data_IF_583459397867
#
_entry.id   IF_583459397867
#
_cell.length_a   1.000
_cell.length_b   1.000
_cell.length_c   1.000
_cell.angle_alpha   90.00
_cell.angle_beta   90.00
_cell.angle_gamma   90.00
#
_symmetry.space_group_name_H-M   'P 1'
#
loop_
_entity.id
_entity.type
_entity.pdbx_description
1 polymer ?
#
# COMPACT_ATOMS: atom_id res chain seq x y z
N UNK A 1 1.88 24.19 2.43
CA UNK A 1 0.44 25.25 2.80
C UNK A 1 0.36 26.00 0.89
N UNK A 2 1.19 26.98 0.20
CA UNK A 2 1.33 28.13 -0.42
C UNK A 2 0.45 27.36 -1.83
N UNK A 3 1.35 25.80 -1.82
CA UNK A 3 0.98 25.19 -3.14
C UNK A 3 -0.60 24.94 -3.19
N UNK A 4 -0.97 24.09 -2.25
CA UNK A 4 -2.12 23.47 -1.59
C UNK A 4 -2.93 24.76 -2.10
N UNK A 5 -2.91 26.06 -1.46
CA UNK A 5 -3.91 26.74 -1.87
C UNK A 5 -3.93 27.66 -3.15
N UNK A 6 -2.91 27.00 -3.88
CA UNK A 6 -2.87 27.28 -5.58
C UNK A 6 -3.42 26.28 -6.26
N UNK A 7 -3.72 25.00 -5.60
CA UNK A 7 -4.28 23.77 -6.24
C UNK A 7 -5.52 23.90 -5.59
N UNK A 8 -5.98 24.68 -4.88
CA UNK A 8 -8.04 24.41 -4.43
C UNK A 8 -8.12 25.46 -4.97
N UNK A 9 -7.07 27.43 -5.33
CA UNK A 9 -7.90 27.98 -6.60
C UNK A 9 -7.54 27.53 -7.73
N UNK A 10 -7.13 26.71 -8.22
CA UNK A 10 -7.04 26.24 -9.19
C UNK A 10 -8.14 25.19 -10.13
N UNK A 11 -8.77 25.23 -11.36
CA UNK A 11 -9.91 24.39 -11.19
C UNK A 11 -8.93 22.96 -11.87
N UNK A 12 -7.91 22.62 -11.51
CA UNK A 12 -6.92 20.99 -11.66
C UNK A 12 -7.29 20.28 -10.85
N UNK A 13 -8.55 20.43 -10.06
CA UNK A 13 -8.61 19.91 -8.65
C UNK A 13 -10.28 19.99 -8.37
N UNK A 14 -10.92 19.01 -7.66
CA UNK A 14 -12.54 19.56 -7.49
C UNK A 14 -12.21 19.32 -5.94
N UNK A 15 -12.57 20.19 -4.93
CA UNK A 15 -12.54 19.84 -3.71
C UNK A 15 -13.40 18.99 -3.08
N UNK A 16 -14.69 19.03 -3.82
CA UNK A 16 -15.65 17.93 -3.31
C UNK A 16 -15.62 16.28 -3.60
N UNK A 17 -14.73 16.10 -4.38
CA UNK A 17 -14.75 14.77 -5.02
C UNK A 17 -13.07 14.21 -5.09
N UNK A 18 -12.01 15.30 -4.46
CA UNK A 18 -10.91 14.49 -4.60
C UNK A 18 -10.03 14.86 -3.31
N UNK A 19 -9.32 15.06 -3.35
CA UNK A 19 -8.28 15.39 -1.70
C UNK A 19 -7.15 15.85 -1.91
N UNK A 20 -6.70 16.76 -1.33
CA UNK A 20 -5.76 18.20 -1.98
C UNK A 20 -4.02 17.27 -1.22
N UNK A 21 -3.74 16.23 -2.38
CA UNK A 21 -2.30 15.32 -1.91
C UNK A 21 -0.84 15.72 -0.88
N UNK A 22 -0.76 17.13 -1.14
CA UNK A 22 0.41 17.87 -0.38
C UNK A 22 -0.08 18.14 1.18
N UNK A 23 -1.53 18.55 1.35
CA UNK A 23 -1.77 18.73 2.41
C UNK A 23 -2.01 17.23 3.26
N UNK A 24 -2.68 16.26 2.45
CA UNK A 24 -2.66 14.78 3.12
C UNK A 24 -1.61 14.25 3.65
N UNK A 25 -0.54 14.37 2.73
CA UNK A 25 0.96 13.66 2.70
C UNK A 25 1.65 14.45 4.14
N UNK A 26 1.34 15.73 4.36
CA UNK A 26 2.09 16.69 5.22
C UNK A 26 1.23 16.03 6.86
N UNK A 27 0.12 15.77 6.97
CA UNK A 27 -1.00 15.72 7.79
C UNK A 27 -0.54 14.21 8.35
N UNK A 28 -1.06 13.30 6.72
CA UNK A 28 -0.61 11.60 7.41
C UNK A 28 0.86 11.38 7.97
N UNK A 29 2.19 11.95 7.49
CA UNK A 29 3.82 11.90 7.86
C UNK A 29 3.39 12.44 9.49
N UNK A 30 2.96 13.25 9.73
CA UNK A 30 2.42 14.30 11.14
C UNK A 30 2.03 13.10 12.01
N UNK A 31 0.95 12.36 11.84
CA UNK A 31 0.25 10.96 11.70
C UNK A 31 0.91 9.88 12.58
N UNK A 32 1.16 9.75 11.38
CA UNK A 32 2.64 8.20 11.37
C UNK A 32 4.01 8.69 12.49
N UNK A 33 4.17 10.09 12.50
CA UNK A 33 5.44 10.47 13.44
C UNK A 33 5.24 10.13 14.80
N UNK A 34 3.56 10.37 14.97
CA UNK A 34 3.09 10.25 16.00
C UNK A 34 2.30 9.11 16.75
N UNK A 35 2.24 8.04 15.89
CA UNK A 35 2.43 6.25 15.96
C UNK A 35 3.73 6.37 16.48
N UNK A 36 4.84 6.47 15.72
CA UNK A 36 5.76 6.33 15.60
C UNK A 36 6.60 6.55 17.32
N UNK A 37 6.43 7.52 18.05
CA UNK A 37 6.91 8.11 18.72
C UNK A 37 6.37 7.51 19.92
N UNK A 38 4.52 7.30 20.39
CA UNK A 38 3.77 6.48 21.09
C UNK A 38 3.86 5.11 21.05
N UNK A 39 3.55 4.53 19.77
CA UNK A 39 3.41 2.89 20.12
C UNK A 39 5.15 2.28 19.75
N UNK A 40 5.73 3.32 19.37
CA UNK A 40 7.34 2.49 19.41
C UNK A 40 7.58 2.05 17.86
N UNK A 41 8.68 2.20 17.31
CA UNK A 41 8.49 1.87 15.57
C UNK A 41 8.61 0.52 15.61
N UNK A 42 7.94 -0.40 15.20
CA UNK A 42 7.91 -2.41 14.95
C UNK A 42 8.70 -2.07 13.34
N UNK A 43 9.28 -3.53 13.68
CA UNK A 43 9.97 -3.67 12.21
C UNK A 43 8.94 -5.45 12.51
N UNK A 44 8.74 -5.53 10.99
CA UNK A 44 8.35 -7.23 10.36
C UNK A 44 8.19 -7.96 11.18
N UNK A 45 9.08 -8.67 12.06
CA UNK A 45 9.42 -9.55 12.95
C UNK A 45 8.92 -9.18 14.20
N UNK A 46 8.29 -8.24 14.72
CA UNK A 46 7.44 -7.87 15.78
C UNK A 46 6.24 -8.37 16.26
N UNK A 47 5.70 -9.30 17.31
CA UNK A 47 4.65 -9.79 17.39
C UNK A 47 3.03 -8.54 17.28
N UNK A 48 3.43 -7.14 17.61
CA UNK A 48 2.63 -6.17 17.27
C UNK A 48 2.44 -5.43 15.96
N UNK A 49 3.45 -5.99 14.96
CA UNK A 49 4.09 -4.93 13.92
C UNK A 49 2.87 -4.80 13.36
N UNK A 50 1.88 -5.40 12.90
CA UNK A 50 0.51 -5.91 11.99
C UNK A 50 -0.27 -4.95 12.35
N UNK A 51 0.02 -4.75 13.89
CA UNK A 51 -1.53 -3.38 14.77
C UNK A 51 -1.04 -2.49 14.34
N UNK A 52 0.77 -2.34 15.14
CA UNK A 52 1.11 -0.77 14.24
C UNK A 52 1.22 -0.55 12.80
N UNK A 53 0.53 -1.42 11.84
CA UNK A 53 0.30 -1.02 10.66
C UNK A 53 -0.68 -0.58 10.29
N UNK A 54 -1.89 -1.39 10.98
CA UNK A 54 -3.21 -0.97 10.94
C UNK A 54 -3.75 0.78 11.51
N UNK A 55 -2.80 0.82 12.94
CA UNK A 55 -2.67 2.25 12.85
C UNK A 55 -2.53 3.42 11.79
N UNK A 56 -1.08 2.98 11.53
CA UNK A 56 -0.49 3.93 10.05
C UNK A 56 -1.53 3.69 8.88
N UNK A 57 -2.45 2.91 8.73
CA UNK A 57 -3.28 2.83 8.00
C UNK A 57 -4.65 3.85 8.22
N UNK A 58 -5.17 3.61 9.56
CA UNK A 58 -6.54 4.29 9.88
C UNK A 58 -5.91 5.99 10.05
N UNK A 59 -4.56 6.03 10.54
CA UNK A 59 -3.83 6.90 10.39
C UNK A 59 -4.32 8.23 8.89
N UNK A 60 -4.32 6.97 7.74
CA UNK A 60 -3.99 7.79 6.43
C UNK A 60 -5.30 8.25 6.32
N UNK A 61 -6.81 7.37 6.59
CA UNK A 61 -8.07 7.63 6.71
C UNK A 61 -8.73 8.91 7.36
N UNK A 62 -7.84 9.16 8.45
CA UNK A 62 -8.18 10.30 9.48
C UNK A 62 -7.62 11.54 8.39
N UNK A 63 -6.19 11.38 7.94
CA UNK A 63 -5.61 12.22 7.65
C UNK A 63 -6.15 13.27 6.38
N UNK A 64 -7.35 12.00 5.28
CA UNK A 64 -8.03 12.27 4.66
C UNK A 64 -9.13 13.04 4.69
N UNK A 65 -9.87 12.72 5.75
CA UNK A 65 -10.96 13.18 5.92
C UNK A 65 -10.96 14.62 6.63
N UNK A 66 -9.75 14.68 7.24
CA UNK A 66 -9.18 16.30 7.73
C UNK A 66 -8.77 17.17 6.68
N UNK A 67 -8.25 16.65 5.90
CA UNK A 67 -7.92 17.63 4.69
C UNK A 67 -9.00 17.49 3.79
N UNK A 68 -10.00 16.65 3.51
CA UNK A 68 -11.31 17.01 2.67
C UNK A 68 -11.94 17.71 3.52
N UNK A 69 -12.18 18.13 4.71
CA UNK A 69 -12.26 19.08 5.36
C UNK A 69 -12.05 20.31 5.26
N UNK A 70 -10.68 20.84 5.26
CA UNK A 70 -9.78 21.69 5.64
C UNK A 70 -10.22 22.80 4.21
N UNK A 71 -9.48 21.72 3.04
CA UNK A 71 -9.93 22.08 1.45
C UNK A 71 -11.28 22.85 0.98
N UNK A 72 -12.21 21.74 1.22
CA UNK A 72 -13.63 22.57 1.18
C UNK A 72 -14.41 23.53 2.34
N UNK A 73 -13.90 24.24 3.32
CA UNK A 73 -13.46 24.85 4.45
C UNK A 73 -12.97 26.39 3.52
N UNK A 74 -11.86 26.27 2.81
CA UNK A 74 -10.73 27.08 2.36
C UNK A 74 -11.64 26.75 0.72
N UNK A 75 -12.09 26.36 0.27
CA UNK A 75 -12.77 26.34 -1.47
C UNK A 75 -13.99 26.92 -1.23
N UNK A 76 -14.81 27.06 -0.37
CA UNK A 76 -16.37 27.77 0.41
C UNK A 76 -16.32 29.13 -0.21
N UNK A 77 -15.05 29.81 -0.01
CA UNK A 77 -14.44 31.20 0.31
C UNK A 77 -14.07 31.82 -0.88
N UNK A 78 -13.58 30.73 -2.22
CA UNK A 78 -13.62 31.74 -3.47
C UNK A 78 -14.21 32.47 -4.49
N UNK A 79 -15.78 32.74 -4.18
CA UNK A 79 -16.75 33.26 -4.47
C UNK A 79 -17.02 34.34 -3.51
N UNK A 80 -17.11 35.59 -4.17
CA UNK A 80 -17.80 36.70 -3.36
C UNK A 80 -18.79 36.60 -3.47
N UNK A 81 -19.98 37.70 -2.75
CA UNK A 81 -20.75 37.80 -2.54
C UNK A 81 -22.06 38.25 -3.91
N UNK A 82 -21.33 38.64 -5.14
CA UNK A 82 -22.31 38.17 -6.01
C UNK A 82 -21.71 36.74 -7.20
N UNK A 83 -20.89 35.74 -6.36
CA UNK A 83 -20.67 34.78 -6.94
C UNK A 83 -19.50 34.48 -8.12
N UNK A 84 -19.01 36.01 -7.99
CA UNK A 84 -17.51 35.84 -8.87
C UNK A 84 -16.50 35.42 -8.32
N UNK A 85 -15.67 34.48 -8.68
CA UNK A 85 -14.38 34.47 -8.40
C UNK A 85 -12.96 35.69 -7.79
N UNK A 86 -12.66 35.46 -6.79
CA UNK A 86 -12.06 36.08 -5.79
C UNK A 86 -10.66 36.19 -6.56
N UNK A 87 -9.95 37.35 -6.42
CA UNK A 87 -8.60 37.09 -6.89
C UNK A 87 -7.16 35.96 -6.11
N UNK A 88 -6.75 36.01 -6.90
CA UNK A 88 -5.61 34.65 -5.78
C UNK A 88 -5.12 35.43 -4.49
N UNK A 89 -4.94 36.71 -4.55
CA UNK A 89 -4.26 37.44 -3.59
C UNK A 89 -5.19 37.57 -2.26
N UNK A 90 -6.40 37.81 -2.91
CA UNK A 90 -7.35 38.06 -2.28
C UNK A 90 -7.86 37.25 -1.11
N UNK A 91 -8.29 35.89 -1.85
CA UNK A 91 -9.00 34.59 -1.39
C UNK A 91 -7.69 34.30 -0.07
N UNK A 92 -6.71 34.19 -0.66
CA UNK A 92 -5.33 33.43 -0.03
C UNK A 92 -5.18 34.03 1.19
N UNK A 93 -5.27 35.28 1.61
CA UNK A 93 -5.27 36.52 2.52
C UNK A 93 -6.09 36.24 3.76
N UNK A 94 -7.74 36.07 2.62
CA UNK A 94 -9.13 35.55 3.88
C UNK A 94 -9.08 34.26 4.59
N UNK A 95 -8.61 33.05 3.28
CA UNK A 95 -8.53 31.61 4.17
C UNK A 95 -7.78 31.21 4.97
N UNK A 96 -6.48 32.18 5.18
CA UNK A 96 -5.31 32.11 5.47
C UNK A 96 -5.52 31.66 7.20
N UNK A 97 -6.59 32.32 8.05
CA UNK A 97 -6.75 32.03 9.23
C UNK A 97 -7.49 30.59 9.16
N UNK A 98 -8.35 29.98 8.27
CA UNK A 98 -9.00 29.02 8.18
C UNK A 98 -7.87 27.98 8.07
N UNK A 99 -7.22 28.05 7.03
CA UNK A 99 -5.60 27.32 7.02
C UNK A 99 -4.50 27.09 8.16
N UNK A 100 -4.33 27.96 8.65
CA UNK A 100 -3.94 28.12 10.35
C UNK A 100 -4.37 27.42 10.94
N UNK A 101 -5.20 27.30 11.40
CA UNK A 101 -6.22 27.10 12.60
C UNK A 101 -6.35 25.82 12.71
N UNK A 102 -6.96 24.75 11.30
CA UNK A 102 -7.10 23.59 10.92
C UNK A 102 -5.38 22.75 10.94
N UNK A 103 -4.36 23.25 9.57
CA UNK A 103 -3.28 22.66 9.22
C UNK A 103 -2.01 22.86 10.17
N UNK A 104 -2.21 23.81 11.55
CA UNK A 104 -1.23 24.19 12.07
C UNK A 104 -1.75 24.27 13.96
N UNK A 105 -2.59 25.16 14.40
CA UNK A 105 -2.60 24.82 15.59
C UNK A 105 -4.01 23.18 16.37
N UNK A 106 -4.62 22.98 15.32
CA UNK A 106 -5.93 21.76 15.34
C UNK A 106 -4.71 20.62 15.27
N UNK A 107 -3.86 20.79 14.18
CA UNK A 107 -2.84 19.56 14.29
C UNK A 107 -1.95 19.17 14.90
N UNK A 108 -1.37 20.39 15.67
CA UNK A 108 -0.68 20.17 16.64
C UNK A 108 -1.03 19.47 17.85
N UNK A 109 -2.78 20.09 18.46
CA UNK A 109 -3.65 19.16 19.12
C UNK A 109 -3.74 17.64 18.92
N UNK A 110 -3.93 17.02 18.14
CA UNK A 110 -4.47 16.32 17.29
C UNK A 110 -2.93 15.22 17.27
N UNK A 111 -1.82 16.07 16.46
CA UNK A 111 -0.60 15.29 17.16
C UNK A 111 -0.24 14.92 18.40
N UNK A 112 0.01 15.95 19.64
CA UNK A 112 0.04 15.36 21.26
C UNK A 112 -1.06 14.55 21.29
N UNK A 113 -2.55 14.51 20.97
CA UNK A 113 -3.12 13.63 21.48
C UNK A 113 -2.76 11.99 20.70
N UNK A 114 -2.54 12.15 19.49
CA UNK A 114 -1.78 11.10 18.36
C UNK A 114 -1.08 10.40 19.25
N UNK A 115 0.40 10.84 19.48
CA UNK A 115 0.57 10.22 20.58
C UNK A 115 0.95 9.47 21.51
N UNK A 116 -0.19 10.30 22.57
CA UNK A 116 -0.46 9.49 23.98
C UNK A 116 -1.20 7.87 23.63
N UNK A 117 -2.52 8.38 22.86
CA UNK A 117 -3.31 7.08 22.60
C UNK A 117 -2.70 6.00 21.61
N UNK A 118 -1.48 6.20 20.79
CA UNK A 118 -0.72 5.29 20.30
C UNK A 118 0.10 4.78 21.50
N UNK A 119 0.45 5.01 22.15
CA UNK A 119 1.36 4.63 23.56
C UNK A 119 0.33 3.98 24.42
N UNK A 120 -1.05 4.29 24.57
CA UNK A 120 -2.44 3.33 24.92
C UNK A 120 -2.63 2.24 24.50
N UNK A 121 -2.03 2.23 23.25
CA UNK A 121 -2.97 1.52 22.41
C UNK A 121 -1.26 0.21 22.71
N UNK A 122 -0.13 0.94 22.70
CA UNK A 122 0.74 -0.32 22.93
C UNK A 122 0.72 -1.20 24.23
N UNK A 123 0.02 -0.17 25.90
CA UNK A 123 0.14 -0.61 26.68
C UNK A 123 -1.22 -1.77 26.83
N UNK A 124 -2.39 -1.44 25.62
CA UNK A 124 -3.28 -2.28 25.50
C UNK A 124 -3.21 -3.93 25.51
N UNK A 125 -2.16 -3.79 24.03
CA UNK A 125 -1.57 -5.04 23.27
C UNK A 125 -0.44 -6.06 24.74
N UNK A 126 0.10 -5.00 25.50
CA UNK A 126 0.66 -6.18 26.62
C UNK A 126 -0.61 -6.38 27.79
N UNK A 127 -1.04 -5.58 28.11
CA UNK A 127 -2.40 -5.55 29.04
C UNK A 127 -2.91 -7.25 28.37
N UNK A 128 -3.58 -7.53 27.79
CA UNK A 128 -4.23 -8.51 26.72
C UNK A 128 -2.95 -9.79 26.70
N UNK A 129 -1.73 -9.38 26.52
CA UNK A 129 -0.73 -10.81 26.50
C UNK A 129 -0.84 -11.41 28.16
N UNK A 130 -0.85 -10.51 28.74
CA UNK A 130 -0.34 -11.01 30.10
C UNK A 130 -1.85 -10.93 31.20
N UNK A 131 -2.95 -11.13 30.83
CA UNK A 131 -3.77 -11.02 31.66
C UNK A 131 -3.87 -12.17 32.36
N UNK A 132 -3.36 -13.56 31.88
CA UNK A 132 -3.42 -14.15 32.51
C UNK A 132 -2.50 -14.22 34.10
N UNK A 133 -1.53 -13.56 34.11
CA UNK A 133 -1.20 -13.58 35.44
C UNK A 133 -1.30 -12.37 35.84
N UNK A 134 -1.38 -11.14 34.87
CA UNK A 134 -2.38 -9.63 35.74
C UNK A 134 -3.37 -8.94 34.94
N UNK A 135 -4.43 -10.16 35.99
CA UNK A 135 -5.90 -10.24 35.00
C UNK A 135 -6.71 -8.80 35.22
N UNK A 136 -5.67 -7.55 35.64
CA UNK A 136 -6.85 -6.16 35.90
C UNK A 136 -6.40 -5.32 35.09
N UNK A 137 -6.82 -4.12 35.61
CA UNK A 137 -6.06 -2.56 34.87
C UNK A 137 -6.64 -1.74 36.08
N UNK A 138 -5.51 -0.86 36.87
CA UNK A 138 -5.81 -0.14 37.59
C UNK A 138 -5.67 1.02 36.93
N UNK A 139 -6.70 1.95 37.09
CA UNK A 139 -6.41 3.59 36.61
C UNK A 139 -5.73 4.30 37.97
N UNK A 140 -4.40 4.94 37.19
CA UNK A 140 -3.76 5.94 37.92
C UNK A 140 -3.88 7.36 37.92
N UNK A 141 -3.30 8.21 38.82
CA UNK A 141 -3.41 9.72 38.81
C UNK A 141 -2.85 10.30 37.24
N UNK A 142 -3.24 11.38 37.07
CA UNK A 142 -2.84 11.91 35.96
C UNK A 142 -1.37 12.48 35.67
N UNK A 143 -0.16 12.45 34.86
CA UNK A 143 0.67 13.28 34.70
C UNK A 143 0.64 15.00 34.70
N UNK A 144 -0.47 15.33 34.26
CA UNK A 144 -0.70 16.86 33.73
C UNK A 144 -0.36 17.58 35.15
N UNK A 145 -0.35 18.73 34.91
CA UNK A 145 0.57 19.96 36.25
C UNK A 145 -0.98 20.20 36.83
N UNK A 146 -2.09 20.53 35.70
CA UNK A 146 -3.85 20.56 36.21
C UNK A 146 -4.92 19.31 35.80
N UNK A 147 -4.38 18.42 36.40
CA UNK A 147 -5.46 17.43 36.39
C UNK A 147 -7.08 18.40 36.44
N UNK A 148 -7.56 17.36 35.25
CA UNK A 148 -9.57 17.67 34.79
C UNK A 148 -9.86 16.74 36.55
N UNK A 149 -11.25 17.66 36.88
CA UNK A 149 -12.11 16.86 37.94
C UNK A 149 -12.55 15.53 37.38
N UNK A 150 -12.84 15.82 35.65
CA UNK A 150 -13.86 14.69 35.38
C UNK A 150 -13.44 12.97 35.26
N UNK A 151 -12.17 13.00 35.44
CA UNK A 151 -11.41 11.74 35.36
C UNK A 151 -10.90 11.41 36.96
N UNK A 152 -10.94 12.58 37.63
CA UNK A 152 -10.31 12.07 38.83
C UNK A 152 -11.11 11.11 39.41
N UNK A 153 -12.56 10.87 39.20
CA UNK A 153 -13.36 10.21 40.07
C UNK A 153 -13.13 8.68 39.81
N UNK A 154 -12.52 8.44 39.00
CA UNK A 154 -11.84 7.16 38.50
C UNK A 154 -10.54 6.27 38.58
N UNK A 155 -9.60 7.43 39.79
CA UNK A 155 -8.71 6.97 40.22
C UNK A 155 -8.45 6.23 41.20
N UNK A 156 -7.77 5.16 40.86
CA UNK A 156 -7.40 3.88 41.71
C UNK A 156 -8.88 3.18 41.53
N UNK A 157 -9.78 2.73 40.71
CA UNK A 157 -10.44 1.99 39.74
C UNK A 157 -9.01 1.07 39.40
N UNK A 158 -9.83 -0.57 39.88
CA UNK A 158 -8.96 -1.70 39.38
C UNK A 158 -10.40 -2.67 39.36
N UNK A 159 -10.33 -2.91 37.51
CA UNK A 159 -11.30 -3.51 37.33
C UNK A 159 -10.40 -4.77 36.29
N UNK A 160 -11.30 -5.83 35.72
CA UNK A 160 -10.60 -7.14 34.57
C UNK A 160 -10.35 -6.30 33.16
N UNK A 161 -9.27 -6.61 32.75
CA UNK A 161 -9.07 -6.03 31.35
C UNK A 161 -9.97 -5.85 30.49
N UNK A 162 -10.70 -7.15 30.58
CA UNK A 162 -12.40 -7.23 29.68
C UNK A 162 -13.70 -6.68 30.05
N UNK A 163 -13.49 -5.95 31.10
CA UNK A 163 -14.73 -5.40 32.19
C UNK A 163 -15.11 -4.22 31.13
N UNK A 164 -16.59 -4.24 30.88
CA UNK A 164 -17.48 -3.62 30.15
C UNK A 164 -17.04 -1.59 30.06
N UNK A 165 -16.39 -1.72 31.47
CA UNK A 165 -16.45 -0.22 31.78
C UNK A 165 -15.42 0.29 31.29
N UNK A 166 -14.73 -0.24 30.81
CA UNK A 166 -13.32 0.46 29.97
C UNK A 166 -13.98 0.66 28.21
N UNK A 167 -14.81 0.46 28.14
CA UNK A 167 -15.49 0.80 26.56
C UNK A 167 -16.06 2.23 26.82
N UNK A 168 -16.65 2.46 28.43
CA UNK A 168 -17.23 4.05 28.26
C UNK A 168 -16.27 4.82 29.11
N UNK A 169 -15.57 4.28 29.41
CA UNK A 169 -14.07 5.45 30.76
C UNK A 169 -13.08 4.49 30.82
N UNK A 170 -11.69 5.26 30.03
CA UNK A 170 -10.27 4.78 29.85
C UNK A 170 -9.62 5.95 29.86
N UNK A 171 -8.68 6.22 30.14
CA UNK A 171 -7.62 6.99 29.54
C UNK A 171 -7.27 7.08 28.27
N UNK A 172 -7.81 8.24 27.36
CA UNK A 172 -7.42 8.20 26.42
C UNK A 172 -8.60 8.90 25.44
N UNK A 173 -9.66 8.82 26.59
CA UNK A 173 -10.87 9.35 25.66
C UNK A 173 -11.26 11.18 25.70
N UNK A 174 -10.25 11.83 26.62
CA UNK A 174 -10.63 13.45 26.29
C UNK A 174 -9.10 13.63 25.67
N UNK A 175 -8.95 14.79 24.97
CA UNK A 175 -8.09 15.42 24.33
C UNK A 175 -6.90 15.78 25.06
N UNK A 176 -5.49 15.51 24.83
CA UNK A 176 -4.47 15.35 25.75
C UNK A 176 -4.50 14.58 27.03
N UNK A 177 -5.05 13.95 27.63
CA UNK A 177 -5.31 12.78 28.89
C UNK A 177 -4.17 12.02 29.05
N UNK A 178 -3.08 13.13 30.11
CA UNK A 178 -2.17 11.96 30.50
C UNK A 178 -2.30 10.91 31.58
N UNK A 179 -3.23 10.07 31.86
CA UNK A 179 -3.36 9.18 32.97
C UNK A 179 -3.18 7.98 32.53
N UNK A 180 -2.97 7.36 32.85
CA UNK A 180 -2.17 5.56 32.78
C UNK A 180 -3.11 4.90 32.96
N UNK A 181 -2.96 3.65 32.14
CA UNK A 181 -3.55 2.45 32.99
C UNK A 181 -2.40 1.23 33.35
N UNK A 182 -2.58 0.36 35.28
CA UNK A 182 -1.26 -0.47 34.42
C UNK A 182 -2.13 -1.89 34.69
N UNK A 183 -1.32 -2.66 34.52
CA UNK A 183 -2.17 -4.12 35.03
C UNK A 183 -1.32 -4.53 36.54
N UNK A 184 -2.36 -5.70 36.97
CA UNK A 184 -1.87 -5.26 38.16
C UNK A 184 -2.81 -6.74 38.88
N UNK A 185 -2.46 -7.40 39.63
CA UNK A 185 -3.35 -8.53 40.27
C UNK A 185 -3.77 -8.62 41.60
N UNK A 186 -4.02 -6.99 41.35
CA UNK A 186 -4.97 -6.20 43.07
C UNK A 186 -6.07 -6.98 42.99
N UNK A 187 -6.98 -7.11 43.87
CA UNK A 187 -8.45 -7.44 43.88
C UNK A 187 -9.39 -6.26 43.04
N UNK A 188 -10.32 -6.63 42.65
CA UNK A 188 -11.37 -5.63 42.00
C UNK A 188 -11.92 -4.93 42.90
N UNK A 189 -12.43 -3.67 42.35
CA UNK A 189 -13.17 -2.64 43.06
C UNK A 189 -14.79 -3.59 43.11
N UNK A 190 -15.11 -3.53 44.13
CA UNK A 190 -16.42 -4.50 44.65
C UNK A 190 -17.60 -3.38 43.27
N UNK A 191 -18.59 -3.69 42.91
CA UNK A 191 -19.21 -3.58 42.93
C UNK A 191 -20.08 -2.04 42.42
N UNK A 192 -20.48 -1.87 44.00
CA UNK A 192 -20.92 -0.66 44.46
C UNK A 192 -19.77 0.47 44.78
N UNK A 193 -18.19 -0.16 44.35
CA UNK A 193 -17.64 1.38 44.56
C UNK A 193 -16.99 1.31 42.74
N UNK A 194 -17.61 1.00 42.01
CA UNK A 194 -17.27 1.33 40.77
C UNK A 194 -17.97 2.75 40.65
N UNK A 195 -16.86 3.76 39.92
CA UNK A 195 -17.72 4.94 39.89
C UNK A 195 -18.59 4.73 38.25
N UNK A 196 -20.11 5.28 38.53
CA UNK A 196 -21.05 5.29 37.53
C UNK A 196 -20.71 6.64 36.32
N UNK A 197 -20.19 7.00 36.66
CA UNK A 197 -19.52 8.01 35.78
C UNK A 197 -20.40 9.58 35.55
N UNK A 198 -20.77 10.68 34.93
CA UNK A 198 -21.55 11.82 34.56
C UNK A 198 -21.71 11.81 33.07
N UNK A 199 -21.99 13.12 33.20
CA UNK A 199 -22.01 13.83 32.04
C UNK A 199 -20.89 14.38 31.42
N UNK A 200 -19.92 14.98 32.22
CA UNK A 200 -19.33 15.58 32.07
C UNK A 200 -17.85 15.08 31.93
N UNK A 201 -17.71 13.54 31.98
CA UNK A 201 -16.64 12.62 31.95
C UNK A 201 -16.94 11.40 30.50
N UNK A 202 -17.62 11.88 29.92
CA UNK A 202 -18.34 11.18 28.50
C UNK A 202 -17.27 11.21 27.46
N UNK A 203 -16.34 10.48 26.55
CA UNK A 203 -15.55 10.44 25.62
C UNK A 203 -15.92 11.09 24.84
N UNK A 204 -14.63 12.33 24.48
CA UNK A 204 -14.97 13.36 23.44
C UNK A 204 -15.30 12.76 21.99
N UNK A 205 -15.89 13.64 21.45
CA UNK A 205 -16.01 13.26 19.63
C UNK A 205 -15.16 12.77 19.15
N UNK A 206 -14.72 11.58 18.27
CA UNK A 206 -13.53 10.91 17.57
C UNK A 206 -12.89 10.14 19.11
N UNK A 207 -12.77 10.15 20.46
CA UNK A 207 -12.29 9.65 20.85
C UNK A 207 -12.74 8.42 21.64
N UNK A 208 -14.13 7.84 21.06
CA UNK A 208 -14.70 7.28 22.30
C UNK A 208 -14.06 5.20 21.65
N UNK A 209 -13.61 5.43 20.70
CA UNK A 209 -12.98 4.11 20.65
C UNK A 209 -11.77 3.52 21.44
N UNK A 210 -11.30 2.68 22.11
CA UNK A 210 -10.32 2.36 22.64
C UNK A 210 -9.02 1.93 21.43
N UNK A 211 -8.13 2.55 20.98
CA UNK A 211 -7.22 2.19 20.13
C UNK A 211 -6.53 1.11 19.74
N UNK A 212 -6.28 0.42 21.25
CA UNK A 212 -5.52 -0.78 21.36
C UNK A 212 -6.64 -1.79 20.96
N UNK A 213 -8.17 -1.47 20.75
CA UNK A 213 -8.52 -2.56 20.25
C UNK A 213 -9.06 -2.04 19.11
N UNK A 214 -9.57 -1.14 18.25
CA UNK A 214 -10.04 -0.28 17.07
C UNK A 214 -8.59 -0.33 16.40
N UNK A 215 -7.72 -0.25 16.43
CA UNK A 215 -6.68 0.23 15.77
C UNK A 215 -6.72 1.91 14.88
N UNK A 216 -7.79 2.81 15.86
CA UNK A 216 -8.31 3.72 15.25
C UNK A 216 -7.83 4.63 16.17
N UNK A 217 -6.54 5.59 15.66
CA UNK A 217 -6.43 6.62 16.74
C UNK A 217 -7.39 8.10 17.20
N UNK A 218 -8.15 7.62 16.42
CA UNK A 218 -9.17 8.63 15.96
C UNK A 218 -10.59 8.04 15.64
N UNK A 219 -11.26 7.49 16.00
CA UNK A 219 -12.82 6.97 15.68
C UNK A 219 -13.36 8.23 14.65
N UNK A 220 -14.91 6.95 14.28
CA UNK A 220 -16.07 7.76 13.24
C UNK A 220 -16.35 8.87 14.24
N UNK A 221 -16.39 8.88 14.89
CA UNK A 221 -17.69 9.78 15.51
C UNK A 221 -16.70 11.23 15.66
N UNK A 222 -15.42 11.38 14.85
CA UNK A 222 -14.95 12.73 14.74
C UNK A 222 -15.27 13.65 13.93
N UNK A 223 -15.69 14.99 13.96
CA UNK A 223 -16.31 15.72 13.49
C UNK A 223 -16.01 16.14 11.79
N UNK A 224 -14.89 15.19 11.35
CA UNK A 224 -13.98 15.79 10.11
C UNK A 224 -15.18 14.48 9.57
N UNK A 225 -15.51 13.06 9.81
CA UNK A 225 -16.48 12.28 9.79
C UNK A 225 -17.70 12.56 9.71
N UNK A 226 -17.99 12.90 10.65
CA UNK A 226 -19.52 13.06 11.30
C UNK A 226 -20.24 13.81 10.84
N UNK A 227 -19.37 15.45 10.84
CA UNK A 227 -19.98 16.32 9.90
C UNK A 227 -18.91 16.59 8.86
N UNK A 228 -18.95 15.69 8.11
CA UNK A 228 -17.99 15.51 6.60
C UNK A 228 -19.22 16.16 5.46
N UNK A 229 -18.41 16.59 4.74
CA UNK A 229 -19.19 17.47 3.53
C UNK A 229 -19.79 16.24 2.41
N UNK A 230 -20.74 16.54 1.85
CA UNK A 230 -21.00 15.65 0.88
C UNK A 230 -20.16 15.11 0.01
N UNK A 231 -20.12 14.04 -0.29
CA UNK A 231 -19.15 13.28 -1.36
C UNK A 231 -17.50 12.68 -0.82
N UNK A 232 -17.62 13.18 1.18
CA UNK A 232 -16.19 13.20 1.61
C UNK A 232 -16.25 12.02 1.34
N UNK A 233 -16.67 10.70 2.25
CA UNK A 233 -16.31 9.25 2.38
C UNK A 233 -15.98 8.51 0.66
N UNK A 234 -16.68 9.15 -0.41
CA UNK A 234 -16.36 8.76 -2.07
C UNK A 234 -15.16 9.71 -2.27
N UNK A 235 -14.23 10.40 -1.77
CA UNK A 235 -13.26 11.29 -2.46
C UNK A 235 -12.49 10.66 -1.43
N UNK A 236 -12.55 10.56 -0.37
CA UNK A 236 -11.50 9.41 0.61
C UNK A 236 -11.33 8.07 0.31
N UNK A 237 -12.16 7.51 0.00
CA UNK A 237 -12.00 6.29 -0.79
C UNK A 237 -11.22 6.13 -2.28
N UNK A 238 -11.49 6.71 -2.76
CA UNK A 238 -11.30 6.95 -4.45
C UNK A 238 -9.60 7.21 -3.71
N UNK A 239 -9.11 8.32 -3.62
CA UNK A 239 -8.09 8.98 -3.13
C UNK A 239 -7.13 8.54 -2.31
N UNK A 240 -7.52 6.89 -1.21
CA UNK A 240 -6.79 6.04 -0.66
C UNK A 240 -6.64 4.84 -1.32
N UNK A 241 -7.54 4.43 -2.46
CA UNK A 241 -6.94 3.68 -3.28
C UNK A 241 -6.05 3.88 -4.81
N UNK A 242 -5.75 5.19 -4.71
CA UNK A 242 -4.99 5.83 -5.82
C UNK A 242 -3.78 6.06 -5.17
N UNK A 243 -3.53 6.84 -3.73
CA UNK A 243 -2.19 7.25 -3.64
C UNK A 243 -1.82 7.04 -2.42
N UNK A 244 -2.50 5.68 -1.05
CA UNK A 244 -1.56 5.63 -0.34
C UNK A 244 -0.93 3.91 -1.06
N UNK A 245 -0.65 4.07 -2.25
CA UNK A 245 0.42 3.44 -3.13
C UNK A 245 0.65 2.22 -2.77
N UNK A 246 -0.38 1.21 -2.89
CA UNK A 246 -0.85 0.06 -3.09
C UNK A 246 -1.43 -0.07 -5.36
N UNK A 247 -0.48 -0.45 -5.70
CA UNK A 247 -0.94 -1.29 -6.49
C UNK A 247 -1.08 -2.61 -6.44
N UNK A 248 -1.82 -2.63 -5.24
CA UNK A 248 -1.90 -3.97 -4.20
C UNK A 248 -2.87 -4.79 -5.80
N UNK A 249 -2.74 -5.97 -5.87
CA UNK A 249 -3.38 -6.79 -6.92
C UNK A 249 -4.92 -6.77 -5.76
N UNK A 250 -6.18 -6.73 -6.71
CA UNK A 250 -7.28 -6.97 -6.28
C UNK A 250 -7.18 -8.60 -5.93
N UNK A 251 -8.34 -8.75 -4.65
CA UNK A 251 -8.24 -9.91 -4.54
C UNK A 251 -7.12 -10.72 -3.49
N UNK A 252 -6.15 -9.67 -2.89
CA UNK A 252 -5.12 -10.34 -2.09
C UNK A 252 -6.28 -9.52 -0.66
N UNK A 253 -5.64 -10.68 0.65
CA UNK A 253 -6.07 -10.51 1.35
C UNK A 253 -5.15 -9.57 2.74
N UNK A 254 -5.42 -9.06 3.60
CA UNK A 254 -5.14 -8.17 4.57
C UNK A 254 -3.41 -8.28 4.96
N UNK A 255 -3.11 -9.55 4.99
CA UNK A 255 -1.46 -9.93 4.78
C UNK A 255 -0.76 -9.99 3.75
N UNK A 256 -1.68 -10.57 2.57
CA UNK A 256 -0.93 -10.17 1.56
C UNK A 256 -0.94 -9.10 0.63
N UNK A 257 -1.79 -7.86 1.49
CA UNK A 257 -1.72 -6.74 0.79
C UNK A 257 -0.29 -6.11 1.78
N UNK A 258 -0.47 -6.28 3.03
CA UNK A 258 0.64 -6.17 3.67
C UNK A 258 2.06 -6.32 3.24
N UNK A 259 2.30 -7.38 2.80
CA UNK A 259 3.65 -7.67 2.12
C UNK A 259 3.82 -7.11 0.84
N UNK A 260 2.64 -6.77 -0.04
CA UNK A 260 2.93 -6.06 -0.87
C UNK A 260 3.30 -4.35 -1.03
N UNK A 261 2.31 -3.79 0.13
CA UNK A 261 3.24 -2.33 0.58
C UNK A 261 4.78 -2.15 0.97
N UNK A 262 4.89 -3.50 1.25
CA UNK A 262 6.46 -3.12 2.41
C UNK A 262 7.48 -3.59 0.92
N UNK A 263 7.14 -4.18 0.26
CA UNK A 263 7.62 -4.51 -1.07
C UNK A 263 8.30 -3.47 -2.03
N UNK A 264 6.93 -2.45 -1.96
CA UNK A 264 6.78 -1.40 -2.47
C UNK A 264 8.07 -0.33 -2.13
N UNK A 265 8.07 -0.48 -0.87
CA UNK A 265 8.65 0.79 0.12
C UNK A 265 9.99 0.09 -0.08
N UNK A 266 10.39 -1.09 0.32
CA UNK A 266 11.74 -1.82 -0.21
C UNK A 266 12.61 -1.40 -1.54
N UNK A 267 11.42 -1.92 -2.55
CA UNK A 267 12.04 -1.73 -4.01
C UNK A 267 12.46 -0.08 -4.23
N UNK A 268 11.06 0.51 -3.81
CA UNK A 268 11.65 2.10 -3.78
C UNK A 268 12.72 2.68 -3.11
N UNK A 269 13.51 2.05 -2.10
CA UNK A 269 14.77 1.99 -1.32
C UNK A 269 16.03 1.85 -2.10
N UNK A 270 15.66 0.69 -2.46
CA UNK A 270 16.75 0.01 -3.55
C UNK A 270 16.71 0.67 -4.49
N UNK A 271 15.96 1.10 -5.29
CA UNK A 271 15.78 1.64 -6.81
C UNK A 271 16.37 3.35 -6.91
N UNK A 272 15.54 3.80 -5.70
CA UNK A 272 16.04 5.00 -5.13
C UNK A 272 14.80 6.18 -5.87
N UNK A 273 13.87 5.56 -6.00
CA UNK A 273 12.60 5.68 -7.24
C UNK A 273 11.62 5.56 -6.25
N UNK A 274 10.43 6.93 -6.57
CA UNK A 274 9.42 6.73 -5.69
C UNK A 274 8.11 6.45 -6.78
N UNK A 275 7.43 5.26 -6.83
CA UNK A 275 6.37 4.43 -7.89
C UNK A 275 5.23 5.82 -8.07
N UNK A 276 5.21 5.91 -9.58
CA UNK A 276 3.99 6.72 -9.99
C UNK A 276 2.81 5.97 -9.71
N UNK A 277 2.25 6.91 -11.10
CA UNK A 277 1.00 6.57 -11.12
C UNK A 277 1.24 5.03 -12.21
N UNK A 278 0.12 4.43 -12.34
CA UNK A 278 0.31 3.01 -13.03
C UNK A 278 0.11 3.70 -15.09
N UNK A 279 1.08 3.04 -15.39
CA UNK A 279 0.88 3.45 -17.03
C UNK A 279 0.25 2.62 -17.71
N UNK A 280 -0.06 2.95 -18.58
CA UNK A 280 -1.05 2.12 -19.63
C UNK A 280 0.37 1.31 -20.83
N UNK A 281 0.16 0.41 -21.62
CA UNK A 281 0.38 -0.47 -21.78
C UNK A 281 1.11 0.33 -22.71
N UNK A 282 0.74 1.31 -23.70
CA UNK A 282 1.56 2.30 -24.60
C UNK A 282 2.38 3.10 -23.89
N UNK A 283 1.72 3.45 -22.74
CA UNK A 283 3.46 4.18 -21.67
C UNK A 283 4.34 3.84 -21.70
N UNK A 284 4.23 2.14 -21.36
CA UNK A 284 5.01 0.96 -20.81
C UNK A 284 5.90 -0.21 -21.89
N UNK A 285 5.28 0.14 -22.76
CA UNK A 285 5.89 -0.56 -24.05
C UNK A 285 6.27 0.26 -25.21
N UNK A 286 7.20 -0.11 -26.66
CA UNK A 286 7.36 0.28 -27.07
C UNK A 286 8.74 1.30 -27.25
N UNK A 287 10.04 -0.17 -26.39
CA UNK A 287 10.92 0.27 -26.23
C UNK A 287 11.67 1.12 -25.17
N UNK A 288 10.32 1.10 -24.07
CA UNK A 288 11.04 1.79 -23.30
C UNK A 288 11.64 1.61 -22.19
N UNK A 289 11.46 0.22 -21.92
CA UNK A 289 11.70 -0.73 -21.26
C UNK A 289 12.98 -1.07 -21.85
N UNK A 290 13.59 -0.58 -22.87
CA UNK A 290 15.13 -1.45 -23.37
C UNK A 290 15.36 -0.47 -24.09
N UNK A 291 15.46 1.05 -24.53
CA UNK A 291 15.82 2.26 -25.10
C UNK A 291 17.07 1.74 -25.97
N UNK A 292 18.44 1.11 -25.38
CA UNK A 292 19.50 0.80 -25.80
C UNK A 292 19.88 -0.39 -26.66
N UNK A 293 18.51 -0.96 -26.90
CA UNK A 293 18.83 -2.29 -27.67
C UNK A 293 19.41 -2.18 -29.21
N UNK A 294 19.81 -1.20 -29.57
CA UNK A 294 20.28 -1.25 -30.72
C UNK A 294 21.66 -0.52 -30.86
N UNK A 295 22.46 0.02 -29.39
CA UNK A 295 23.81 -0.20 -29.12
C UNK A 295 24.43 -0.88 -28.40
N UNK A 296 24.39 -2.09 -28.18
CA UNK A 296 25.36 -3.11 -27.39
C UNK A 296 24.74 -4.75 -28.21
N UNK A 297 25.18 -5.59 -27.91
CA UNK A 297 24.63 -6.69 -27.96
C UNK A 297 24.31 -7.66 -26.76
N UNK A 298 24.07 -7.28 -26.00
CA UNK A 298 23.92 -7.34 -24.07
C UNK A 298 22.49 -6.92 -23.88
N UNK A 299 21.96 -5.48 -24.81
CA UNK A 299 21.02 -5.01 -24.72
C UNK A 299 20.37 -5.98 -25.92
N UNK A 300 20.67 -6.64 -26.68
CA UNK A 300 19.66 -7.26 -27.38
C UNK A 300 19.90 -8.53 -26.93
N UNK A 301 20.52 -9.42 -25.79
CA UNK A 301 20.06 -10.49 -24.75
C UNK A 301 19.68 -10.49 -23.47
N UNK A 302 18.87 -9.14 -23.47
CA UNK A 302 18.50 -8.73 -22.11
C UNK A 302 17.19 -9.05 -22.18
N UNK A 303 16.28 -9.90 -22.68
CA UNK A 303 14.64 -9.95 -22.71
C UNK A 303 14.33 -10.19 -21.30
N UNK A 304 15.00 -11.13 -20.34
CA UNK A 304 14.70 -11.02 -19.22
C UNK A 304 14.10 -10.05 -17.93
N UNK A 305 15.32 -9.38 -18.45
CA UNK A 305 15.30 -7.70 -17.80
C UNK A 305 14.42 -6.96 -18.57
N UNK A 306 13.97 -6.85 -19.89
CA UNK A 306 13.01 -5.89 -20.35
C UNK A 306 11.65 -6.17 -20.37
N UNK A 307 11.74 -7.63 -19.71
CA UNK A 307 9.86 -7.95 -19.43
C UNK A 307 9.80 -7.77 -17.77
N UNK A 308 11.12 -7.67 -17.19
CA UNK A 308 10.57 -6.44 -15.57
C UNK A 308 10.95 -5.50 -15.61
N UNK A 309 11.33 -4.86 -16.48
CA UNK A 309 11.54 -3.23 -16.73
C UNK A 309 10.16 -2.94 -17.19
N UNK A 310 9.67 -3.94 -18.05
CA UNK A 310 8.05 -3.21 -19.19
C UNK A 310 7.36 -3.69 -17.64
N UNK A 311 6.99 -4.73 -16.31
CA UNK A 311 6.24 -4.34 -15.23
C UNK A 311 6.44 -3.66 -14.59
N UNK A 312 7.50 -3.04 -14.32
CA UNK A 312 8.00 -2.31 -12.95
C UNK A 312 6.89 -0.92 -13.92
N UNK A 313 7.44 -0.67 -15.13
CA UNK A 313 6.91 0.62 -15.58
C UNK A 313 5.00 0.53 -15.94
N UNK A 314 4.25 -0.66 -16.08
CA UNK A 314 2.99 -1.09 -15.63
C UNK A 314 2.77 -0.64 -14.20
N UNK A 315 3.56 -0.67 -13.37
CA UNK A 315 3.34 -0.57 -12.04
C UNK A 315 3.75 1.17 -11.27
N UNK A 316 4.67 1.86 -12.39
CA UNK A 316 4.48 3.23 -11.92
C UNK A 316 5.75 3.88 -11.85
N UNK A 317 6.53 2.95 -11.64
CA UNK A 317 8.23 3.53 -11.98
C UNK A 317 8.52 3.51 -13.37
N UNK A 318 9.22 4.43 -13.78
CA UNK A 318 9.89 5.16 -14.34
C UNK A 318 11.50 4.10 -14.32
N UNK A 319 11.22 3.07 -15.07
CA UNK A 319 12.92 2.50 -15.22
C UNK A 319 13.12 1.83 -16.64
N UNK A 320 14.16 1.45 -16.89
CA UNK A 320 14.83 0.60 -17.69
C UNK A 320 15.68 -0.30 -17.63
N UNK A 321 15.64 -1.75 -18.41
CA UNK A 321 16.41 -2.78 -18.75
C UNK A 321 17.98 -2.45 -18.23
N UNK A 322 18.70 -3.13 -17.40
CA UNK A 322 20.33 -3.50 -17.60
C UNK A 322 20.50 -4.14 -18.53
N UNK A 323 21.96 -3.85 -18.83
CA UNK A 323 22.79 -4.89 -19.87
C UNK A 323 22.79 -5.88 -19.70
N UNK A 324 22.86 -6.58 -20.47
CA UNK A 324 23.23 -8.53 -20.17
C UNK A 324 24.87 -8.09 -20.27
N UNK A 325 25.92 -8.93 -19.19
CA UNK A 325 27.22 -8.79 -19.65
C UNK A 325 27.47 -10.45 -19.94
N UNK A 326 27.80 -11.18 -20.63
CA UNK A 326 28.29 -12.63 -20.83
C UNK A 326 29.41 -13.30 -20.27
N UNK A 327 30.54 -12.63 -20.18
CA UNK A 327 31.39 -12.45 -19.65
C UNK A 327 31.35 -12.19 -17.63
N UNK A 328 30.62 -11.87 -17.85
CA UNK A 328 30.49 -11.49 -16.09
C UNK A 328 29.48 -12.09 -15.65
N UNK A 329 29.80 -13.37 -14.58
CA UNK A 329 28.90 -14.60 -14.05
C UNK A 329 27.90 -13.56 -12.56
N UNK A 330 28.55 -12.43 -12.44
CA UNK A 330 27.40 -11.28 -11.63
C UNK A 330 26.76 -10.88 -12.03
N UNK A 331 26.56 -10.58 -13.15
CA UNK A 331 25.72 -9.48 -13.82
C UNK A 331 24.65 -10.17 -13.73
N UNK A 332 23.38 -9.85 -12.66
CA UNK A 332 22.07 -10.01 -12.56
C UNK A 332 21.49 -10.22 -14.11
N UNK A 333 20.78 -9.33 -14.95
CA UNK A 333 20.66 -10.01 -16.05
C UNK A 333 21.29 -11.54 -16.58
N UNK A 334 22.50 -11.64 -16.61
CA UNK A 334 23.58 -13.12 -17.17
C UNK A 334 22.75 -14.02 -16.32
N UNK A 335 22.72 -13.50 -15.14
CA UNK A 335 22.00 -14.75 -14.43
C UNK A 335 20.39 -15.10 -14.37
N UNK A 336 19.74 -14.15 -14.91
CA UNK A 336 18.34 -13.91 -15.21
C UNK A 336 18.49 -15.10 -16.58
N UNK A 337 19.05 -15.22 -17.14
CA UNK A 337 18.86 -15.69 -18.78
C UNK A 337 18.22 -17.46 -18.16
N UNK A 338 18.93 -17.82 -17.32
CA UNK A 338 18.11 -19.29 -16.92
C UNK A 338 17.67 -19.57 -15.56
N UNK A 339 17.45 -18.45 -15.02
CA UNK A 339 16.04 -18.10 -13.85
C UNK A 339 15.39 -16.92 -14.02
N UNK A 340 14.50 -16.84 -15.33
CA UNK A 340 13.33 -15.38 -15.11
C UNK A 340 12.05 -15.68 -14.37
N UNK A 341 11.78 -16.42 -13.28
CA UNK A 341 10.91 -16.20 -12.23
C UNK A 341 11.95 -15.33 -11.30
N UNK A 342 12.94 -15.49 -11.32
CA UNK A 342 13.85 -14.95 -9.71
C UNK A 342 13.58 -13.45 -9.64
N UNK A 343 12.99 -12.94 -10.52
CA UNK A 343 12.65 -11.14 -10.52
C UNK A 343 11.38 -11.21 -9.58
N UNK A 344 10.81 -12.40 -9.08
CA UNK A 344 9.56 -12.06 -8.20
C UNK A 344 9.31 -13.19 -7.59
N UNK A 345 8.58 -12.76 -6.46
CA UNK A 345 8.51 -13.82 -4.82
C UNK A 345 6.86 -13.75 -4.83
N UNK A 346 6.36 -15.02 -5.16
CA UNK A 346 5.10 -14.90 -5.13
C UNK A 346 4.26 -14.91 -3.07
N UNK A 347 3.44 -13.81 -3.16
CA UNK A 347 3.52 -13.31 -1.38
C UNK A 347 2.61 -14.51 -0.57
N UNK A 348 2.08 -15.47 -0.96
CA UNK A 348 1.81 -16.44 -0.35
C UNK A 348 2.98 -17.67 0.43
N UNK A 349 3.69 -17.61 -0.13
CA UNK A 349 4.38 -18.87 0.21
C UNK A 349 6.01 -18.37 -0.04
N UNK A 350 6.09 -16.98 -0.15
CA UNK A 350 7.47 -16.24 -0.10
C UNK A 350 8.32 -16.79 -1.07
N UNK A 351 8.27 -17.78 -1.58
CA UNK A 351 9.39 -18.51 -2.62
C UNK A 351 8.86 -17.82 -4.04
N UNK A 352 10.04 -18.21 -5.14
CA UNK A 352 10.01 -17.63 -6.19
C UNK A 352 8.59 -18.30 -6.94
N UNK A 353 7.95 -18.06 -8.21
CA UNK A 353 6.37 -18.49 -8.44
C UNK A 353 7.19 -19.73 -9.27
N UNK A 354 6.44 -20.66 -9.28
CA UNK A 354 6.37 -22.06 -9.91
C UNK A 354 6.01 -21.61 -11.49
N UNK A 355 6.94 -22.04 -12.03
CA UNK A 355 6.53 -21.91 -13.77
C UNK A 355 5.81 -23.33 -14.07
N UNK A 356 4.53 -22.76 -14.77
CA UNK A 356 3.53 -23.98 -15.17
C UNK A 356 3.72 -24.07 -16.99
N UNK A 357 3.59 -25.12 -17.37
CA UNK A 357 3.81 -25.54 -18.91
C UNK A 357 2.68 -25.76 -19.38
N UNK A 358 2.29 -24.95 -20.41
CA UNK A 358 1.36 -25.35 -21.56
C UNK A 358 2.10 -26.24 -22.79
N UNK A 359 1.72 -27.32 -23.23
CA UNK A 359 2.48 -27.64 -24.26
C UNK A 359 3.44 -28.81 -23.54
N UNK A 360 4.74 -29.16 -24.43
CA UNK A 360 5.64 -29.97 -23.87
C UNK A 360 5.39 -31.62 -24.83
N UNK A 361 6.53 -32.01 -24.22
CA UNK A 361 6.33 -33.68 -24.37
C UNK A 361 5.38 -34.29 -23.39
N UNK A 362 4.99 -35.53 -23.82
CA UNK A 362 4.35 -36.70 -23.00
C UNK A 362 4.91 -37.86 -23.60
N UNK A 363 4.85 -39.03 -22.46
CA UNK A 363 4.83 -40.77 -23.10
C UNK A 363 3.90 -40.75 -23.70
N UNK A 364 3.97 -41.21 -24.62
CA UNK A 364 3.02 -42.34 -26.02
C UNK A 364 3.09 -43.40 -25.23
N UNK A 365 2.21 -44.18 -24.42
CA UNK A 365 2.44 -45.22 -24.08
C UNK A 365 2.27 -46.30 -25.35
N UNK A 366 1.18 -46.04 -26.48
CA UNK A 366 0.72 -46.34 -27.67
C UNK A 366 2.26 -47.14 -28.40
N UNK A 367 2.80 -45.68 -28.31
CA UNK A 367 4.37 -45.63 -29.37
C UNK A 367 5.31 -45.80 -28.67
N UNK A 368 5.42 -46.33 -27.42
CA UNK A 368 7.14 -46.07 -26.26
C UNK A 368 7.74 -44.94 -26.87
N UNK A 369 7.11 -44.17 -26.71
CA UNK A 369 8.18 -42.72 -26.98
C UNK A 369 7.66 -41.54 -26.51
N UNK A 370 8.70 -40.76 -26.33
CA UNK A 370 8.09 -39.52 -26.25
C UNK A 370 7.47 -38.02 -27.68
N UNK A 371 6.33 -37.90 -26.91
CA UNK A 371 6.01 -37.25 -28.01
C UNK A 371 5.42 -35.39 -27.60
N UNK A 372 5.56 -34.45 -28.57
CA UNK A 372 5.25 -33.10 -28.65
C UNK A 372 4.04 -32.96 -28.39
N UNK A 373 3.25 -32.38 -27.96
CA UNK A 373 2.13 -32.12 -27.62
C UNK A 373 1.68 -30.53 -28.80
N UNK A 374 0.66 -31.38 -29.89
CA UNK A 374 0.43 -30.66 -30.89
C UNK A 374 0.48 -28.78 -30.61
N UNK A 375 0.34 -27.58 -31.64
CA UNK A 375 -0.01 -26.64 -31.40
C UNK A 375 -1.20 -25.91 -30.63
N UNK A 376 -1.77 -26.82 -31.08
CA UNK A 376 -3.82 -27.02 -30.86
C UNK A 376 -3.57 -27.37 -29.49
N UNK A 377 -3.45 -28.41 -29.17
CA UNK A 377 -3.25 -28.84 -27.65
C UNK A 377 -2.00 -27.62 -26.57
N UNK A 378 -1.41 -27.36 -27.08
CA UNK A 378 -0.67 -26.40 -26.38
C UNK A 378 -1.39 -24.87 -26.00
N UNK A 379 -1.93 -24.40 -27.27
CA UNK A 379 -2.99 -23.26 -27.43
C UNK A 379 -4.20 -23.38 -25.88
N UNK A 380 -5.21 -24.93 -26.03
CA UNK A 380 -6.01 -24.94 -25.53
C UNK A 380 -5.41 -24.95 -24.14
N UNK A 381 -4.25 -25.36 -23.80
CA UNK A 381 -3.55 -25.45 -22.40
C UNK A 381 -3.07 -24.29 -21.93
N UNK A 382 -2.13 -23.16 -22.63
CA UNK A 382 -2.10 -21.97 -22.51
C UNK A 382 -3.13 -20.96 -22.30
N UNK A 383 -4.61 -20.99 -22.83
CA UNK A 383 -5.86 -20.41 -22.60
C UNK A 383 -6.31 -20.92 -21.07
N UNK A 384 -6.18 -22.21 -20.94
CA UNK A 384 -6.86 -22.60 -19.73
C UNK A 384 -5.93 -21.84 -18.26
N UNK A 385 -4.42 -22.11 -18.83
CA UNK A 385 -2.94 -21.20 -17.91
C UNK A 385 -3.66 -19.95 -17.55
N UNK A 386 -4.18 -19.34 -18.19
CA UNK A 386 -4.14 -17.99 -18.50
C UNK A 386 -5.56 -17.45 -18.16
N UNK A 387 -6.45 -18.50 -18.00
CA UNK A 387 -7.96 -17.75 -18.28
C UNK A 387 -8.12 -16.92 -17.46
N UNK A 388 -7.64 -16.27 -16.00
CA UNK A 388 -7.70 -15.09 -15.38
C UNK A 388 -7.12 -14.08 -16.33
N UNK A 389 -8.20 -12.94 -16.05
CA UNK A 389 -7.60 -12.11 -16.31
C UNK A 389 -6.03 -11.02 -15.74
N UNK A 390 -5.33 -10.68 -16.22
CA UNK A 390 -4.10 -10.62 -15.77
C UNK A 390 -2.60 -10.20 -16.64
N UNK A 391 -1.60 -10.43 -16.37
CA UNK A 391 0.07 -10.66 -16.93
C UNK A 391 0.73 -11.64 -16.59
N UNK A 392 0.98 -12.05 -17.62
CA UNK A 392 1.56 -13.55 -17.69
C UNK A 392 3.16 -13.47 -18.42
N UNK A 393 4.45 -13.72 -17.76
CA UNK A 393 5.55 -14.21 -18.37
C UNK A 393 5.22 -15.09 -18.95
N UNK A 394 6.09 -14.88 -20.01
CA UNK A 394 5.87 -16.35 -21.54
C UNK A 394 7.48 -16.66 -21.64
N UNK A 395 8.15 -17.90 -21.25
CA UNK A 395 9.52 -18.48 -22.23
C UNK A 395 9.01 -19.19 -22.75
N UNK A 396 9.94 -19.53 -23.73
CA UNK A 396 9.76 -20.83 -24.93
C UNK A 396 10.95 -20.58 -25.53
N UNK A 397 11.29 -21.57 -26.61
CA UNK A 397 12.60 -22.16 -27.29
C UNK A 397 12.13 -21.64 -28.75
N UNK A 398 13.02 -21.42 -29.63
CA UNK A 398 12.84 -21.08 -30.95
C UNK A 398 12.87 -22.21 -32.02
N UNK A 399 12.12 -22.60 -33.06
CA UNK A 399 12.84 -23.37 -34.19
C UNK A 399 13.76 -23.07 -34.85
N UNK A 400 15.18 -23.81 -35.15
CA UNK A 400 16.01 -23.87 -36.04
C UNK A 400 17.17 -22.92 -34.79
N UNK A 401 17.12 -22.95 -33.67
CA UNK A 401 18.10 -22.44 -32.90
C UNK A 401 18.03 -23.89 -31.86
N UNK A 402 19.50 -24.11 -31.46
CA UNK A 402 19.69 -25.06 -30.97
C UNK A 402 19.59 -24.93 -29.29
N UNK A 403 19.62 -23.97 -28.39
CA UNK A 403 18.90 -23.65 -27.39
C UNK A 403 18.01 -22.52 -26.90
N UNK A 404 18.26 -21.30 -27.80
CA UNK A 404 18.49 -19.96 -27.81
C UNK A 404 16.62 -19.60 -27.19
N UNK A 405 16.48 -19.56 -25.38
CA UNK A 405 15.28 -19.51 -24.93
C UNK A 405 15.08 -17.57 -25.06
N UNK A 406 13.70 -17.28 -25.22
CA UNK A 406 13.11 -16.22 -25.37
C UNK A 406 12.06 -16.19 -24.30
N UNK A 407 11.97 -14.96 -23.80
CA UNK A 407 10.98 -14.30 -22.86
C UNK A 407 9.87 -13.04 -23.45
N UNK A 408 8.68 -13.27 -23.21
CA UNK A 408 7.38 -12.37 -23.59
C UNK A 408 6.54 -11.95 -22.33
N UNK A 409 5.71 -11.12 -22.88
CA UNK A 409 4.66 -10.85 -22.21
C UNK A 409 3.31 -11.09 -22.83
N UNK A 410 2.29 -11.74 -22.07
CA UNK A 410 1.01 -12.05 -22.31
C UNK A 410 0.22 -11.35 -21.36
N UNK A 411 -0.95 -10.43 -21.91
CA UNK A 411 -1.57 -10.10 -20.84
C UNK A 411 -3.54 -10.18 -21.61
N UNK A 412 -3.82 -10.72 -20.43
CA UNK A 412 -5.58 -11.01 -20.58
C UNK A 412 -6.19 -10.29 -20.51
N UNK A 413 -7.16 -10.10 -20.85
CA UNK A 413 -8.65 -8.57 -20.47
C UNK A 413 -9.53 -9.54 -20.01
N UNK A 414 -10.43 -8.78 -18.98
CA UNK A 414 -11.76 -9.56 -18.32
C UNK A 414 -12.46 -10.36 -19.47
N UNK A 415 -12.73 -9.47 -20.58
CA UNK A 415 -13.69 -10.12 -21.71
C UNK A 415 -12.83 -11.68 -22.37
N UNK A 416 -11.81 -12.38 -21.76
CA UNK A 416 -11.21 -12.99 -22.21
C UNK A 416 -10.14 -12.66 -23.39
N UNK A 417 -9.85 -11.84 -24.09
CA UNK A 417 -9.02 -11.08 -24.88
C UNK A 417 -7.66 -11.15 -24.84
N UNK A 418 -6.45 -11.19 -25.92
CA UNK A 418 -5.06 -11.60 -25.05
C UNK A 418 -4.23 -10.69 -26.34
N UNK A 419 -3.72 -10.28 -25.35
CA UNK A 419 -2.50 -9.33 -25.97
C UNK A 419 -1.11 -9.87 -25.56
N UNK A 420 -0.48 -10.58 -26.78
CA UNK A 420 1.13 -11.10 -26.41
C UNK A 420 2.24 -10.03 -27.11
N UNK A 421 2.95 -9.36 -26.65
CA UNK A 421 3.61 -8.60 -27.20
C UNK A 421 5.42 -8.51 -26.31
N UNK A 422 6.53 -8.20 -27.36
CA UNK A 422 7.99 -8.57 -26.86
C UNK A 422 8.39 -7.05 -26.39
N UNK A 423 8.44 -6.71 -24.88
CA UNK A 423 9.21 -5.38 -24.42
C UNK A 423 10.45 -5.32 -24.72
N UNK A 424 11.43 -6.48 -25.50
CA UNK A 424 12.48 -5.95 -25.70
C UNK A 424 13.13 -5.54 -27.12
N UNK A 425 11.76 -5.72 -28.04
CA UNK A 425 11.64 -4.91 -28.99
C UNK A 425 10.37 -3.93 -29.65
N UNK A 426 9.72 -3.99 -28.14
CA UNK A 426 8.68 -3.00 -28.56
C UNK A 426 7.88 -3.48 -29.41
N UNK A 427 7.21 -4.24 -29.52
CA UNK A 427 6.07 -5.24 -30.48
C UNK A 427 5.14 -5.96 -29.91
N UNK A 428 4.09 -5.58 -30.69
CA UNK A 428 2.89 -6.99 -30.30
C UNK A 428 3.62 -8.23 -30.92
N UNK A 429 3.01 -9.31 -30.43
CA UNK A 429 3.18 -10.72 -31.26
C UNK A 429 1.62 -11.34 -31.37
N UNK A 430 1.87 -11.70 -32.54
CA UNK A 430 0.77 -12.46 -33.02
C UNK A 430 0.73 -13.85 -32.61
N UNK A 431 -0.07 -14.60 -32.06
CA UNK A 431 -0.16 -15.83 -31.77
C UNK A 431 -0.45 -16.83 -33.10
N UNK A 432 -0.57 -16.57 -34.00
CA UNK A 432 -0.62 -17.32 -35.32
C UNK A 432 1.03 -17.62 -35.86
N UNK A 433 1.51 -16.01 -35.49
CA UNK A 433 2.93 -16.41 -35.77
C UNK A 433 3.83 -16.84 -34.75
N UNK A 434 3.64 -16.53 -33.73
CA UNK A 434 4.36 -17.64 -32.55
C UNK A 434 4.08 -18.85 -32.67
N UNK A 435 3.30 -19.73 -32.71
CA UNK A 435 3.32 -20.76 -32.58
C UNK A 435 3.23 -21.26 -34.01
N UNK A 436 4.08 -21.25 -34.94
CA UNK A 436 5.01 -21.23 -35.89
C UNK A 436 6.54 -21.38 -35.81
N UNK A 437 7.19 -20.28 -34.50
CA UNK A 437 8.23 -20.17 -34.94
C UNK A 437 8.54 -20.69 -33.22
N UNK A 438 8.20 -21.53 -32.74
CA UNK A 438 8.41 -22.00 -31.44
C UNK A 438 8.55 -23.58 -31.24
N UNK A 439 9.53 -24.36 -30.74
CA UNK A 439 9.78 -25.32 -30.13
C UNK A 439 8.53 -25.94 -29.29
N UNK A 440 7.52 -27.04 -29.65
CA UNK A 440 6.12 -27.38 -29.25
C UNK A 440 6.63 -28.41 -28.34
N UNK A 441 7.93 -29.14 -28.35
CA UNK A 441 8.25 -30.32 -26.87
C UNK A 441 8.66 -29.51 -25.99
N UNK A 442 9.26 -28.08 -25.91
CA UNK A 442 9.53 -27.75 -24.57
C UNK A 442 8.40 -26.84 -23.88
N UNK A 443 7.33 -26.59 -24.75
CA UNK A 443 6.01 -25.65 -24.68
C UNK A 443 6.37 -24.36 -24.48
N UNK A 444 5.92 -24.17 -23.92
CA UNK A 444 5.23 -22.31 -23.39
C UNK A 444 5.48 -22.58 -21.82
N UNK A 445 6.48 -22.18 -21.06
CA UNK A 445 6.79 -21.86 -20.09
C UNK A 445 6.45 -20.63 -19.19
N UNK A 446 5.21 -20.25 -18.34
CA UNK A 446 4.34 -19.30 -17.73
C UNK A 446 4.63 -19.30 -16.22
N UNK A 447 4.53 -17.83 -15.47
CA UNK A 447 3.71 -17.74 -15.08
C UNK A 447 2.97 -15.97 -14.56
N UNK A 448 2.10 -15.90 -13.81
CA UNK A 448 1.22 -14.54 -13.53
C UNK A 448 2.75 -13.93 -12.79
N UNK A 449 2.48 -12.68 -13.58
CA UNK A 449 3.52 -11.84 -13.12
C UNK A 449 2.51 -10.10 -11.79
N UNK A 450 1.71 -9.74 -12.53
CA UNK A 450 1.19 -8.72 -11.87
C UNK A 450 0.33 -9.10 -10.56
N UNK A 451 0.41 -10.35 -9.72
CA UNK A 451 0.23 -10.10 -8.38
C UNK A 451 1.24 -10.67 -8.22
N UNK A 452 2.59 -11.03 -8.16
CA UNK A 452 3.71 -11.19 -7.95
C UNK A 452 4.61 -9.83 -7.01
N UNK A 453 5.20 -10.32 -5.63
CA UNK A 453 6.12 -9.11 -5.15
C UNK A 453 7.33 -9.16 -6.35
N UNK A 454 8.45 -8.03 -6.36
CA UNK A 454 9.48 -7.74 -6.39
C UNK A 454 10.10 -8.30 -5.93
N UNK A 455 11.98 -8.94 -6.32
CA UNK A 455 12.00 -9.48 -5.60
C UNK A 455 13.69 -8.57 -5.28
N UNK A 456 13.41 -7.68 -4.52
CA UNK A 456 13.93 -6.30 -4.15
C UNK A 456 16.04 -6.61 -4.04
N UNK A 457 16.22 -7.34 -3.88
CA UNK A 457 17.62 -8.04 -3.37
C UNK A 457 18.40 -8.14 -4.64
N UNK A 458 17.49 -8.02 -6.00
CA UNK A 458 18.68 -7.82 -7.08
C UNK A 458 17.65 -7.14 -8.24
N UNK A 459 16.62 -6.31 -7.71
CA UNK A 459 15.84 -5.71 -8.73
C UNK A 459 16.91 -4.50 -9.17
N UNK A 460 17.84 -4.26 -8.58
CA UNK A 460 18.80 -3.07 -8.76
C UNK A 460 19.80 -3.12 -9.42
N UNK A 461 19.81 -4.34 -9.86
CA UNK A 461 20.80 -5.02 -10.93
C UNK A 461 20.02 -5.40 -12.32
N UNK A 462 18.80 -5.35 -12.13
CA UNK A 462 17.98 -5.53 -13.27
C UNK A 462 17.40 -4.37 -14.21
N UNK A 463 17.13 -3.42 -13.28
CA UNK A 463 16.99 -2.46 -13.90
C UNK A 463 17.76 -1.21 -13.64
N UNK A 464 17.15 -0.17 -14.02
CA UNK A 464 17.81 1.37 -13.49
C UNK A 464 16.85 2.31 -14.08
N UNK A 465 17.03 3.82 -13.30
CA UNK A 465 16.11 4.58 -13.53
C UNK A 465 15.96 4.73 -15.23
N UNK A 466 15.12 5.57 -16.21
CA UNK A 466 14.81 5.43 -17.03
C UNK A 466 15.33 7.32 -17.60
N UNK A 467 16.45 7.32 -18.25
CA UNK A 467 17.01 8.20 -18.99
C UNK A 467 16.03 9.64 -19.53
N UNK A 468 16.11 10.15 -19.12
CA UNK A 468 14.85 11.65 -20.03
C UNK A 468 14.75 11.24 -21.32
#
# INVERSE_FOLDING_TARGET
>A
MRQALKNIYSKSFHPMTDIEENLFNETWKAMNEATDKGFGIRQPVDPDYDFYQELKHNNAVFSAFKVHRAQNDMAAQLLDSEGKLKPFEQWSKEVQPIATHQMEHWLKTEYDTAVIRAHQAADWRQFEREKDILPNLKWLPSTSIHPGADHKIFWGTVLPVDHPFWKSHRPGDRWNCKCPLTSTDEPCTPMDGIPEGGDDDKPADGLKGNPGQTGELFDKSHPYVEHAYDGAEEAVNKFLETSIGTNVPAGLNVHEQRKWIENVHRTEEKLKLEQGKLMTFEEANGMKGNPHYKEDVGYRENCQSCVVANELRRRGYNVEAQIRIKSDSRNIPQQLSSKTEWAWIDPKTGERPKKLTAGGQYWDRNLHKEKAKSAAEMKKEFDELTKEAGRYHLSFNWKGRSIEGHIITAERFGNGGLRLYDPQIGKIVEWKDLKKNIRTEYGIRLYRVDNMLINEDIIGGIVREASE
#
